data_IF_952114554944
#
_entry.id   IF_952114554944
#
_cell.length_a   1.000
_cell.length_b   1.000
_cell.length_c   1.000
_cell.angle_alpha   90.00
_cell.angle_beta   90.00
_cell.angle_gamma   90.00
#
_symmetry.space_group_name_H-M   'P 1'
#
loop_
_entity.id
_entity.type
_entity.pdbx_description
1 polymer ?
#
# COMPACT_ATOMS: atom_id res chain seq x y z
N UNK A 1 -3.49 61.70 6.37
CA UNK A 1 -4.77 61.43 6.95
C UNK A 1 -4.99 59.85 6.28
N UNK A 2 -3.78 59.06 5.84
CA UNK A 2 -4.43 57.95 5.71
C UNK A 2 -3.63 56.60 5.57
N UNK A 3 -3.07 56.70 7.14
CA UNK A 3 -2.44 55.59 7.63
C UNK A 3 -3.40 55.23 9.16
N UNK A 4 -4.21 55.35 9.45
CA UNK A 4 -5.39 54.72 10.15
C UNK A 4 -6.05 53.43 10.15
N UNK A 5 -6.72 53.53 8.63
CA UNK A 5 -7.31 52.96 8.10
C UNK A 5 -6.71 51.53 7.78
N UNK A 6 -5.56 51.61 7.21
CA UNK A 6 -4.42 50.26 6.79
C UNK A 6 -4.33 49.63 8.39
N UNK A 7 -4.29 49.98 9.38
CA UNK A 7 -4.31 49.54 10.70
C UNK A 7 -4.95 48.96 11.08
N UNK A 8 -6.45 49.65 10.81
CA UNK A 8 -7.81 48.94 11.11
C UNK A 8 -8.36 47.88 10.30
N UNK A 9 -7.75 47.86 9.32
CA UNK A 9 -8.06 47.01 7.93
C UNK A 9 -7.37 45.20 8.61
N UNK A 10 -6.13 45.38 8.81
CA UNK A 10 -4.92 44.54 9.50
C UNK A 10 -5.43 44.11 10.60
N UNK A 11 -5.58 45.05 11.48
CA UNK A 11 -6.19 44.38 12.82
C UNK A 11 -7.43 43.49 12.35
N UNK A 12 -8.48 43.50 12.30
CA UNK A 12 -9.45 43.13 11.37
C UNK A 12 -9.54 41.97 10.91
N UNK A 13 -8.65 41.92 9.96
CA UNK A 13 -8.15 40.70 8.93
C UNK A 13 -7.64 39.32 10.00
N UNK A 14 -6.32 39.83 10.96
CA UNK A 14 -5.85 38.90 11.58
C UNK A 14 -7.16 38.44 13.02
N UNK A 15 -8.01 38.93 13.40
CA UNK A 15 -8.76 38.70 14.53
C UNK A 15 -9.73 37.14 13.60
N UNK A 16 -10.07 37.70 12.46
CA UNK A 16 -10.88 36.76 11.75
C UNK A 16 -10.27 35.45 11.53
N UNK A 17 -8.83 35.70 11.15
CA UNK A 17 -8.47 34.22 11.26
C UNK A 17 -7.84 34.02 12.76
N UNK A 18 -8.00 34.10 13.70
CA UNK A 18 -7.87 33.22 14.97
C UNK A 18 -9.37 32.59 15.11
N UNK A 19 -10.52 33.13 14.57
CA UNK A 19 -11.72 32.34 14.95
C UNK A 19 -11.72 31.07 14.34
N UNK A 20 -10.99 30.94 13.52
CA UNK A 20 -11.24 29.26 12.89
C UNK A 20 -11.05 28.06 13.93
N UNK A 21 -12.20 27.50 14.01
CA UNK A 21 -12.22 26.66 14.58
C UNK A 21 -11.24 25.53 14.34
N UNK A 22 -10.18 24.90 15.42
CA UNK A 22 -9.76 24.35 15.21
C UNK A 22 -10.55 23.19 15.29
N UNK A 23 -11.29 22.23 13.86
CA UNK A 23 -11.76 20.97 13.95
C UNK A 23 -10.82 19.97 14.66
N UNK A 24 -10.62 19.99 15.99
CA UNK A 24 -10.24 18.49 16.58
C UNK A 24 -10.64 17.68 15.93
N UNK A 25 -10.23 16.64 14.92
CA UNK A 25 -10.99 15.13 14.68
C UNK A 25 -11.23 14.58 16.21
N UNK A 26 -12.98 14.02 15.98
CA UNK A 26 -13.04 12.69 17.15
C UNK A 26 -11.66 12.32 17.32
N UNK A 27 -11.15 11.92 18.86
CA UNK A 27 -10.47 11.15 18.81
C UNK A 27 -10.91 9.45 18.64
N UNK A 28 -10.64 9.13 17.66
CA UNK A 28 -11.28 7.89 17.17
C UNK A 28 -9.95 6.92 17.94
N UNK A 29 -10.61 5.92 18.24
CA UNK A 29 -9.76 5.16 18.62
C UNK A 29 -8.54 4.42 17.19
N UNK A 30 -7.20 4.17 18.14
CA UNK A 30 -6.35 3.71 17.03
C UNK A 30 -6.78 2.59 16.18
N UNK A 31 -6.56 2.15 15.27
CA UNK A 31 -7.03 1.15 14.72
C UNK A 31 -5.31 0.82 13.63
N UNK A 32 -5.50 -0.54 13.87
CA UNK A 32 -4.12 -1.24 13.43
C UNK A 32 -4.20 -2.51 11.93
N UNK A 33 -3.95 -1.94 10.98
CA UNK A 33 -3.69 -2.94 9.79
C UNK A 33 -2.52 -3.33 9.71
N UNK A 34 -3.12 -4.83 9.95
CA UNK A 34 -2.24 -5.82 9.64
C UNK A 34 -1.84 -6.55 8.76
N UNK A 35 -0.61 -6.26 7.73
CA UNK A 35 -0.45 -6.70 6.43
C UNK A 35 -0.09 -8.15 5.83
N UNK A 36 -0.68 -8.99 5.67
CA UNK A 36 0.01 -10.06 5.06
C UNK A 36 0.80 -9.91 3.48
N UNK A 37 2.01 -10.37 3.38
CA UNK A 37 2.79 -9.89 2.68
C UNK A 37 3.13 -11.49 1.88
N UNK A 38 3.98 -10.63 0.60
CA UNK A 38 4.60 -12.19 -0.32
C UNK A 38 3.29 -12.83 -0.77
N UNK A 39 2.04 -12.90 -0.81
CA UNK A 39 1.30 -13.87 -1.30
C UNK A 39 1.57 -14.14 -2.85
N UNK A 40 2.06 -15.13 -3.37
CA UNK A 40 2.12 -15.49 -4.60
C UNK A 40 3.35 -15.61 -5.22
N UNK A 41 4.57 -15.97 -4.07
CA UNK A 41 5.73 -15.99 -4.14
C UNK A 41 6.03 -17.51 -3.81
N UNK A 42 5.33 -18.24 -2.88
CA UNK A 42 5.39 -20.18 -2.87
C UNK A 42 3.83 -20.17 -2.45
N UNK A 43 3.76 -21.62 -2.70
CA UNK A 43 2.41 -22.17 -2.36
C UNK A 43 2.13 -21.97 -0.84
N UNK A 44 3.85 -22.11 0.20
CA UNK A 44 3.50 -21.75 1.74
C UNK A 44 2.95 -20.45 2.03
N UNK A 45 3.39 -19.52 1.27
CA UNK A 45 2.90 -18.14 1.22
C UNK A 45 1.54 -18.24 1.40
N UNK A 46 1.22 -18.64 0.12
CA UNK A 46 -0.77 -18.43 -0.22
C UNK A 46 -0.96 -19.25 0.83
N UNK A 47 -0.95 -19.74 1.50
CA UNK A 47 -1.49 -20.95 2.51
C UNK A 47 -1.95 -20.04 4.22
N UNK A 48 -0.30 -19.60 4.21
CA UNK A 48 0.13 -18.74 5.50
C UNK A 48 -1.05 -17.47 5.65
N UNK A 49 -1.00 -16.71 4.11
CA UNK A 49 -1.91 -15.51 4.53
C UNK A 49 -3.22 -15.71 4.45
N UNK A 50 -3.86 -17.07 3.81
CA UNK A 50 -5.31 -16.90 3.61
C UNK A 50 -5.58 -17.30 5.24
N UNK A 51 -4.48 -18.54 5.94
CA UNK A 51 -4.67 -19.14 7.45
C UNK A 51 -5.19 -17.67 8.19
N UNK A 52 -3.55 -16.48 8.05
CA UNK A 52 -3.61 -15.49 8.87
C UNK A 52 -4.41 -14.59 8.62
N UNK A 53 -5.71 -14.47 7.71
CA UNK A 53 -6.44 -13.48 7.58
C UNK A 53 -7.86 -14.41 8.40
N UNK A 54 -8.14 -15.61 7.83
CA UNK A 54 -9.25 -16.49 8.00
C UNK A 54 -9.10 -16.55 9.98
N UNK A 55 -7.83 -16.78 10.40
CA UNK A 55 -8.17 -17.41 11.94
C UNK A 55 -6.83 -16.69 12.25
N UNK A 56 -6.18 -15.68 11.87
CA UNK A 56 -5.10 -15.29 12.75
C UNK A 56 -5.61 -13.51 13.07
N UNK A 57 -4.53 -12.69 12.77
CA UNK A 57 -4.68 -11.16 12.60
C UNK A 57 -4.73 -10.20 11.67
N UNK A 58 -4.26 -10.35 10.61
CA UNK A 58 -4.01 -10.18 9.56
C UNK A 58 -5.45 -9.79 8.77
N UNK A 59 -5.37 -8.41 8.57
CA UNK A 59 -6.70 -7.39 7.73
C UNK A 59 -6.53 -7.18 6.58
N UNK A 60 -5.58 -7.83 5.48
CA UNK A 60 -5.52 -7.29 4.50
C UNK A 60 -3.98 -7.98 3.68
N UNK A 61 -4.08 -8.40 2.56
CA UNK A 61 -3.45 -9.16 1.87
C UNK A 61 -2.94 -8.35 0.55
N UNK A 62 -0.83 -8.52 0.74
CA UNK A 62 -0.52 -8.14 -0.95
C UNK A 62 0.20 -9.06 -1.06
N UNK A 63 -0.71 -9.01 -2.73
CA UNK A 63 0.19 -9.80 -3.49
C UNK A 63 0.93 -9.30 -4.84
N UNK A 64 2.17 -10.44 -4.96
CA UNK A 64 2.85 -10.87 -5.94
C UNK A 64 2.83 -11.17 -7.43
N UNK A 65 2.60 -10.38 -8.54
CA UNK A 65 1.46 -10.74 -9.44
C UNK A 65 2.70 -11.88 -10.29
N UNK A 66 4.04 -11.54 -10.27
CA UNK A 66 5.35 -11.49 -11.05
C UNK A 66 6.02 -13.09 -10.73
N UNK A 67 4.87 -13.76 -9.57
CA UNK A 67 6.07 -14.61 -9.24
C UNK A 67 4.89 -15.92 -9.23
N UNK A 68 5.79 -17.17 -9.57
CA UNK A 68 5.49 -18.78 -10.23
C UNK A 68 3.87 -18.67 -9.09
N UNK A 69 3.60 -18.75 -8.07
CA UNK A 69 2.57 -19.43 -7.32
C UNK A 69 0.90 -18.17 -7.18
N UNK A 70 1.33 -16.61 -7.89
CA UNK A 70 0.29 -15.99 -8.37
C UNK A 70 -0.88 -16.53 -8.77
N UNK A 71 -1.02 -17.80 -9.91
CA UNK A 71 -2.26 -18.17 -10.58
C UNK A 71 -3.02 -18.49 -9.08
N UNK A 72 -2.07 -19.60 -8.12
CA UNK A 72 -3.16 -20.20 -6.97
C UNK A 72 -3.57 -19.29 -6.63
N UNK A 73 -2.68 -17.72 -5.96
CA UNK A 73 -2.75 -16.66 -4.83
C UNK A 73 -4.45 -15.75 -5.54
N UNK A 74 -4.40 -16.04 -6.83
CA UNK A 74 -5.47 -15.02 -7.71
C UNK A 74 -6.55 -16.07 -7.44
N UNK A 75 -6.72 -17.41 -7.97
CA UNK A 75 -7.94 -18.15 -7.64
C UNK A 75 -8.13 -18.41 -6.00
N UNK A 76 -7.30 -17.88 -5.44
CA UNK A 76 -7.85 -17.77 -3.82
C UNK A 76 -8.59 -16.77 -3.42
N UNK A 77 -7.95 -15.62 -3.69
CA UNK A 77 -8.82 -14.59 -3.22
C UNK A 77 -9.82 -14.43 -4.24
N UNK A 78 -10.11 -14.89 -5.51
CA UNK A 78 -11.57 -14.63 -6.05
C UNK A 78 -12.27 -15.71 -5.43
N UNK A 79 -12.12 -16.39 -4.62
CA UNK A 79 -12.94 -16.98 -3.62
C UNK A 79 -12.91 -16.78 -2.47
N UNK A 80 -12.45 -15.46 -1.90
CA UNK A 80 -12.45 -14.89 -0.99
C UNK A 80 -12.71 -13.38 -1.16
N UNK A 81 -13.76 -13.25 -1.75
CA UNK A 81 -13.87 -11.27 -2.18
C UNK A 81 -14.44 -10.62 -0.75
N UNK A 82 -14.26 -11.20 -0.13
CA UNK A 82 -14.30 -9.87 1.61
C UNK A 82 -13.01 -9.73 1.89
N UNK A 83 -11.83 -10.33 1.29
CA UNK A 83 -10.37 -9.91 1.70
C UNK A 83 -9.86 -8.18 1.27
N UNK A 84 -9.58 -7.40 1.55
CA UNK A 84 -8.80 -6.61 1.10
C UNK A 84 -7.56 -7.01 0.78
N UNK A 85 -7.63 -6.25 -0.74
CA UNK A 85 -6.18 -6.85 -1.31
C UNK A 85 -5.44 -5.82 -2.07
N UNK A 86 -4.21 -6.12 -1.82
CA UNK A 86 -3.04 -4.56 -2.31
C UNK A 86 -2.54 -5.40 -2.78
N UNK A 87 -1.47 -4.63 -4.15
CA UNK A 87 -0.53 -5.03 -4.95
C UNK A 87 0.82 -4.89 -4.32
N UNK A 88 1.55 -6.22 -3.95
CA UNK A 88 2.69 -6.00 -3.61
C UNK A 88 3.80 -6.10 -4.76
N UNK A 89 4.25 -4.36 -4.98
CA UNK A 89 5.00 -4.15 -6.07
C UNK A 89 6.06 -4.84 -6.00
N UNK A 90 6.27 -5.22 -6.93
CA UNK A 90 7.91 -6.48 -7.19
C UNK A 90 8.50 -6.19 -8.15
N UNK A 91 9.96 -6.36 -8.74
CA UNK A 91 10.59 -6.71 -9.35
C UNK A 91 11.91 -7.67 -9.29
N UNK A 92 12.69 -7.32 -8.22
CA UNK A 92 13.72 -8.49 -7.99
C UNK A 92 13.08 -9.13 -7.00
N UNK A 93 14.14 -9.89 -6.71
CA UNK A 93 14.07 -10.99 -5.45
C UNK A 93 15.19 -10.41 -4.35
N UNK A 94 15.58 -10.30 -2.81
CA UNK A 94 16.03 -10.35 -2.38
C UNK A 94 16.85 -11.36 -2.15
N UNK A 95 16.57 -12.24 -2.40
CA UNK A 95 17.40 -14.04 -2.61
C UNK A 95 18.78 -14.30 -3.92
N UNK A 96 19.43 -14.50 -3.93
CA UNK A 96 20.44 -14.53 -4.70
C UNK A 96 19.85 -15.57 -6.30
N UNK A 97 18.88 -16.44 -5.34
CA UNK A 97 19.44 -17.94 -6.24
C UNK A 97 17.35 -18.04 -7.30
N UNK A 98 16.94 -16.47 -6.61
CA UNK A 98 15.17 -16.51 -6.90
C UNK A 98 15.09 -15.38 -7.59
N UNK A 99 14.76 -15.44 -9.16
CA UNK A 99 14.66 -14.62 -10.01
C UNK A 99 13.43 -14.49 -10.50
N UNK A 100 12.72 -13.01 -11.14
CA UNK A 100 11.50 -13.12 -11.37
C UNK A 100 11.79 -12.46 -12.40
N UNK A 101 10.64 -12.62 -13.64
CA UNK A 101 10.33 -12.04 -14.42
C UNK A 101 9.66 -11.04 -14.83
N UNK A 102 9.34 -9.97 -15.79
CA UNK A 102 8.33 -9.34 -16.14
C UNK A 102 6.66 -10.25 -16.42
N UNK A 103 5.73 -9.64 -16.43
CA UNK A 103 4.51 -10.18 -17.15
C UNK A 103 4.24 -9.68 -18.47
N UNK A 104 4.91 -8.54 -19.03
CA UNK A 104 5.33 -8.22 -20.30
C UNK A 104 6.66 -7.84 -20.75
N UNK A 105 7.15 -7.57 -22.61
CA UNK A 105 8.07 -7.37 -22.51
C UNK A 105 8.55 -5.93 -22.06
N UNK A 106 9.45 -6.31 -21.35
CA UNK A 106 10.47 -4.67 -20.75
C UNK A 106 11.92 -5.14 -20.92
N UNK A 107 12.39 -4.75 -22.14
CA UNK A 107 13.95 -4.58 -22.04
C UNK A 107 14.60 -3.90 -21.70
N UNK A 108 14.07 -2.75 -21.43
CA UNK A 108 15.02 -1.94 -20.19
C UNK A 108 15.18 -2.03 -19.02
N UNK A 109 14.29 -2.84 -17.74
CA UNK A 109 14.19 -3.62 -16.79
C UNK A 109 14.94 -4.91 -16.84
N UNK A 110 15.15 -5.62 -17.80
CA UNK A 110 15.16 -7.22 -17.88
C UNK A 110 17.06 -7.39 -18.09
N UNK A 111 17.81 -8.28 -17.88
CA UNK A 111 18.80 -9.17 -18.48
C UNK A 111 18.64 -9.40 -19.50
N UNK A 112 19.84 -9.99 -20.50
CA UNK A 112 19.92 -11.04 -21.21
C UNK A 112 19.56 -12.01 -21.59
N UNK A 113 19.45 -12.57 -20.08
CA UNK A 113 18.46 -13.70 -19.94
C UNK A 113 16.60 -13.79 -19.72
N UNK A 114 16.40 -12.36 -19.41
CA UNK A 114 14.87 -12.05 -19.63
C UNK A 114 14.43 -11.77 -17.85
N UNK A 115 15.58 -11.62 -16.92
CA UNK A 115 14.95 -11.48 -15.41
C UNK A 115 15.26 -9.93 -15.26
N UNK A 116 14.48 -9.35 -14.58
CA UNK A 116 14.89 -8.29 -13.70
C UNK A 116 16.04 -7.79 -13.42
N UNK A 117 16.96 -7.05 -13.59
CA UNK A 117 18.25 -6.78 -13.31
C UNK A 117 18.18 -6.78 -11.50
N UNK A 118 19.49 -6.13 -11.21
CA UNK A 118 19.60 -6.72 -9.62
C UNK A 118 19.84 -5.40 -8.97
#
# INVERSE_FOLDING_TARGET
MKTSNVKRILCGCLLFAATWPAFSQPATNPRLIIRADDMGSFRSANIACMEGYKNGVETCIEVMVVTSWFPEAARLLRENPGIDVGLHLTLTSEWDNVKWRPLTHCPSLTDSTGYFFR
#
